data_IF_533473122555
#
_entry.id   IF_533473122555
#
_cell.length_a   1.000
_cell.length_b   1.000
_cell.length_c   1.000
_cell.angle_alpha   90.00
_cell.angle_beta   90.00
_cell.angle_gamma   90.00
#
_symmetry.space_group_name_H-M   'P 1'
#
loop_
_entity.id
_entity.type
_entity.pdbx_description
1 polymer ?
#
# COMPACT_ATOMS: atom_id res chain seq x y z
N UNK A 1 74.72 21.04 38.69
CA UNK A 1 74.76 20.89 36.54
C UNK A 1 73.93 19.58 36.02
N UNK A 2 72.68 19.69 36.07
CA UNK A 2 71.67 18.66 36.16
C UNK A 2 71.35 18.35 35.16
N UNK A 3 71.40 17.10 34.24
CA UNK A 3 71.35 16.42 32.93
C UNK A 3 70.15 15.27 33.05
N UNK A 4 69.23 15.60 32.99
CA UNK A 4 67.84 14.87 33.68
C UNK A 4 66.77 15.23 32.80
N UNK A 5 66.95 16.18 31.43
CA UNK A 5 65.77 16.52 31.36
C UNK A 5 65.21 16.29 30.00
N UNK A 6 66.79 15.91 29.03
CA UNK A 6 66.32 15.56 27.82
C UNK A 6 65.74 14.39 27.37
N UNK A 7 65.09 12.95 28.32
CA UNK A 7 65.16 11.92 27.80
C UNK A 7 63.70 12.06 27.79
N UNK A 8 62.93 12.90 28.77
CA UNK A 8 61.34 13.17 28.16
C UNK A 8 60.51 13.84 27.21
N UNK A 9 61.13 14.91 26.69
CA UNK A 9 60.96 15.00 25.64
C UNK A 9 60.73 14.44 24.20
N UNK A 10 62.16 13.46 24.00
CA UNK A 10 61.65 12.10 22.72
C UNK A 10 60.57 11.60 22.68
N UNK A 11 60.62 10.97 23.98
CA UNK A 11 59.30 10.07 24.44
C UNK A 11 58.32 10.54 24.46
N UNK A 12 57.66 11.55 24.01
CA UNK A 12 55.89 12.29 24.30
C UNK A 12 55.75 12.69 22.50
N UNK A 13 56.79 13.02 21.92
CA UNK A 13 56.82 13.66 20.78
C UNK A 13 56.85 12.15 20.05
N UNK A 14 57.21 10.92 20.08
CA UNK A 14 57.33 9.62 19.77
C UNK A 14 55.62 9.21 19.78
N UNK A 15 54.87 9.22 21.03
CA UNK A 15 53.89 8.63 20.97
C UNK A 15 52.84 9.74 20.42
N UNK A 16 53.16 10.78 20.75
CA UNK A 16 51.93 11.29 19.86
C UNK A 16 51.92 11.31 17.61
N UNK A 17 52.96 10.86 17.51
CA UNK A 17 53.02 10.73 16.41
C UNK A 17 52.41 9.44 15.82
N UNK A 18 52.38 8.53 17.16
CA UNK A 18 52.07 7.13 16.71
C UNK A 18 50.50 7.55 16.91
N UNK A 19 50.13 7.96 17.56
CA UNK A 19 49.00 8.31 17.75
C UNK A 19 47.92 9.21 16.64
N UNK A 20 48.39 9.91 15.98
CA UNK A 20 48.08 11.07 14.78
C UNK A 20 47.70 9.49 13.63
N UNK A 21 49.26 8.85 13.26
CA UNK A 21 49.00 7.74 12.37
C UNK A 21 47.88 6.98 12.48
N UNK A 22 47.53 6.33 13.52
CA UNK A 22 46.84 5.43 14.15
C UNK A 22 45.08 6.11 13.68
N UNK A 23 45.01 7.16 14.31
CA UNK A 23 43.86 8.19 14.03
C UNK A 23 43.69 8.24 12.34
N UNK A 24 44.65 8.62 11.49
CA UNK A 24 44.67 8.76 9.92
C UNK A 24 44.81 7.55 9.63
N UNK A 25 44.66 6.63 9.93
CA UNK A 25 44.48 4.70 9.38
C UNK A 25 43.02 4.20 10.12
N UNK A 26 42.88 4.51 11.20
CA UNK A 26 41.24 4.25 11.62
C UNK A 26 40.03 5.41 10.97
N UNK A 27 40.88 6.41 10.46
CA UNK A 27 39.50 7.29 9.77
C UNK A 27 39.55 7.07 7.95
N UNK A 28 40.71 6.60 7.64
CA UNK A 28 40.55 5.90 6.36
C UNK A 28 40.01 4.81 6.24
N UNK A 29 39.65 4.38 6.90
CA UNK A 29 39.16 2.88 7.45
C UNK A 29 37.57 2.90 7.42
N UNK A 30 36.91 4.06 7.45
CA UNK A 30 35.39 4.30 8.00
C UNK A 30 35.06 5.11 6.56
N UNK A 31 36.34 6.08 5.97
CA UNK A 31 35.98 6.30 4.57
C UNK A 31 35.42 5.27 3.01
N UNK A 32 35.87 3.98 3.73
CA UNK A 32 35.09 3.21 2.74
C UNK A 32 34.11 2.32 2.92
N UNK A 33 33.57 3.32 2.29
CA UNK A 33 32.04 3.63 1.62
C UNK A 33 31.26 2.11 1.99
N UNK A 34 30.16 2.59 3.11
CA UNK A 34 28.62 1.95 2.61
C UNK A 34 28.34 2.72 0.86
N UNK A 35 28.95 1.63 0.05
CA UNK A 35 28.18 1.56 -1.46
C UNK A 35 26.94 1.54 -1.03
N UNK A 36 25.97 2.07 -1.13
CA UNK A 36 24.23 1.83 -1.29
C UNK A 36 24.57 1.03 -2.22
N UNK A 37 24.04 -0.19 -2.50
CA UNK A 37 24.25 -1.74 -3.65
C UNK A 37 22.95 -0.64 -4.19
N UNK A 38 23.72 -0.28 -5.12
CA UNK A 38 21.99 0.48 -5.97
C UNK A 38 21.61 -0.73 -6.65
N UNK A 39 20.15 -0.84 -6.17
CA UNK A 39 19.13 -1.68 -6.62
C UNK A 39 19.03 -2.25 -8.00
N UNK A 40 19.52 -3.11 -8.35
CA UNK A 40 19.31 -3.47 -9.95
C UNK A 40 17.80 -2.68 -10.93
N UNK A 41 18.26 -2.33 -11.55
CA UNK A 41 17.43 -1.13 -12.41
C UNK A 41 17.18 -1.96 -12.99
N UNK A 42 16.96 -3.23 -12.97
CA UNK A 42 16.97 -4.21 -13.98
C UNK A 42 14.82 -4.58 -13.98
N UNK A 43 14.55 -4.29 -12.93
CA UNK A 43 13.10 -4.65 -12.46
C UNK A 43 12.36 -3.41 -13.35
N UNK A 44 12.16 -1.86 -13.51
CA UNK A 44 11.82 -0.97 -13.65
C UNK A 44 10.94 -0.91 -15.03
N UNK A 45 11.30 -1.49 -15.34
CA UNK A 45 10.75 -1.57 -17.51
C UNK A 45 9.71 -3.37 -17.01
N UNK A 46 9.63 -3.98 -16.48
CA UNK A 46 8.77 -4.97 -16.76
C UNK A 46 7.38 -4.26 -16.60
N UNK A 47 7.53 -5.96 -18.20
CA UNK A 47 5.94 -5.12 -18.76
C UNK A 47 5.12 -6.12 -17.81
N UNK A 48 3.68 -5.65 -16.82
CA UNK A 48 2.75 -6.45 -16.57
C UNK A 48 1.86 -6.58 -17.37
N UNK A 49 1.66 -6.20 -18.27
CA UNK A 49 -0.02 -6.32 -19.21
C UNK A 49 0.13 -8.38 -19.57
N UNK A 50 1.54 -8.59 -19.37
CA UNK A 50 1.12 -10.16 -19.85
C UNK A 50 1.48 -10.78 -18.63
N UNK A 51 1.22 -10.38 -17.55
CA UNK A 51 1.40 -11.13 -16.26
C UNK A 51 -0.21 -11.39 -15.54
N UNK A 52 -1.53 -10.42 -16.41
CA UNK A 52 -2.71 -10.85 -15.98
C UNK A 52 -3.13 -9.73 -15.21
N UNK A 53 -2.33 -8.82 -14.60
CA UNK A 53 -2.32 -7.98 -13.69
C UNK A 53 -1.55 -6.53 -14.29
N UNK A 54 -2.20 -5.67 -15.00
CA UNK A 54 -1.70 -5.13 -15.51
C UNK A 54 -1.50 -3.59 -14.57
N UNK A 55 -0.05 -2.74 -13.86
CA UNK A 55 -0.15 -1.66 -13.28
C UNK A 55 -1.06 -0.43 -13.72
N UNK A 56 -2.23 -0.47 -13.65
CA UNK A 56 -3.36 0.92 -14.17
C UNK A 56 -3.53 1.32 -12.68
N UNK A 57 -4.59 3.10 -12.99
CA UNK A 57 -4.62 3.71 -11.84
C UNK A 57 -3.51 3.66 -10.71
N UNK A 58 -3.81 3.78 -10.17
CA UNK A 58 -3.40 3.81 -7.90
C UNK A 58 -2.21 2.72 -8.39
N UNK A 59 -1.97 1.55 -8.62
CA UNK A 59 -1.36 0.74 -8.89
C UNK A 59 0.08 0.77 -9.95
N UNK A 60 -0.20 1.71 -10.76
CA UNK A 60 1.07 2.47 -11.72
C UNK A 60 2.51 2.81 -11.01
N UNK A 61 1.96 3.80 -9.50
CA UNK A 61 2.86 4.58 -8.92
C UNK A 61 3.50 3.20 -7.83
N UNK A 62 2.78 1.84 -8.19
CA UNK A 62 3.42 0.97 -6.85
C UNK A 62 4.93 0.71 -6.96
N UNK A 63 5.86 0.80 -6.14
CA UNK A 63 7.07 0.34 -5.97
C UNK A 63 6.97 -1.29 -5.77
N UNK A 64 8.03 -2.07 -6.81
CA UNK A 64 7.97 -3.49 -6.73
C UNK A 64 7.79 -3.86 -5.68
N UNK A 65 8.89 -3.60 -4.34
CA UNK A 65 8.40 -3.95 -3.31
C UNK A 65 6.99 -4.30 -1.94
N UNK A 66 6.17 -3.04 -2.70
CA UNK A 66 4.60 -3.18 -2.17
C UNK A 66 3.89 -4.59 -2.63
N UNK A 67 4.27 -5.14 -3.93
CA UNK A 67 3.29 -6.48 -4.25
C UNK A 67 4.62 -7.42 -3.91
N UNK A 68 6.48 -7.36 -4.73
CA UNK A 68 6.83 -8.79 -4.10
C UNK A 68 7.94 -8.88 -3.01
N UNK A 69 6.88 -8.66 -1.65
CA UNK A 69 7.74 -8.94 -0.97
C UNK A 69 8.81 -9.92 -0.73
N UNK A 70 10.22 -9.09 -0.32
CA UNK A 70 11.45 -9.83 -0.16
C UNK A 70 11.81 -10.24 -1.35
N UNK A 71 11.28 -9.63 -2.68
CA UNK A 71 11.89 -9.43 -4.15
C UNK A 71 11.29 -11.19 -4.29
N UNK A 72 10.05 -11.74 -4.26
CA UNK A 72 9.51 -12.87 -4.28
C UNK A 72 8.57 -12.31 -5.39
N UNK A 73 9.09 -12.26 -6.47
CA UNK A 73 8.08 -12.08 -7.80
C UNK A 73 7.14 -13.19 -8.52
N UNK A 74 7.36 -14.28 -8.54
CA UNK A 74 6.47 -15.89 -8.77
C UNK A 74 5.18 -15.82 -7.90
N UNK A 75 4.38 -15.93 -8.36
CA UNK A 75 3.73 -16.33 -6.96
C UNK A 75 2.61 -15.19 -6.53
N UNK A 76 2.90 -14.14 -7.20
CA UNK A 76 2.17 -12.67 -6.08
C UNK A 76 1.11 -13.17 -6.66
N UNK A 77 -0.26 -12.58 -5.81
CA UNK A 77 -1.63 -13.21 -6.09
C UNK A 77 -2.04 -11.59 -6.85
N UNK A 78 -3.10 -12.01 -7.45
CA UNK A 78 -3.76 -11.20 -9.10
C UNK A 78 -5.12 -11.15 -8.23
N UNK A 79 -5.80 -11.61 -7.71
CA UNK A 79 -7.13 -10.88 -6.94
C UNK A 79 -7.42 -9.83 -5.88
N UNK A 80 -8.13 -8.77 -6.18
CA UNK A 80 -8.01 -7.57 -5.85
C UNK A 80 -8.32 -7.90 -4.19
N UNK A 81 -8.95 -8.79 -3.30
CA UNK A 81 -8.47 -9.19 -2.10
C UNK A 81 -7.44 -10.20 -1.57
N UNK A 82 -6.82 -10.20 -2.23
CA UNK A 82 -5.32 -10.81 -1.81
C UNK A 82 -5.08 -9.64 -1.33
N UNK A 83 -4.64 -8.35 -1.47
CA UNK A 83 -4.58 -7.55 -1.20
C UNK A 83 -4.86 -6.21 -0.06
N UNK A 84 -6.70 -6.15 -0.73
CA UNK A 84 -7.68 -5.31 -0.23
C UNK A 84 -8.55 -5.88 0.66
N UNK A 85 -7.97 -6.90 1.74
CA UNK A 85 -8.65 -7.01 2.49
C UNK A 85 -8.28 -6.45 3.93
N UNK A 86 -9.33 -6.16 5.04
CA UNK A 86 -9.05 -5.89 6.03
C UNK A 86 -7.66 -6.62 7.12
N UNK A 87 -7.16 -5.67 7.65
CA UNK A 87 -6.17 -6.24 7.81
C UNK A 87 -4.92 -6.48 7.30
N UNK A 88 -4.88 -6.25 6.00
CA UNK A 88 -3.33 -6.28 5.31
C UNK A 88 -3.16 -5.16 5.43
N UNK A 89 -1.33 -5.49 5.03
CA UNK A 89 -0.39 -4.85 5.22
C UNK A 89 0.10 -4.74 3.99
N UNK A 90 -0.44 -5.39 2.57
CA UNK A 90 -0.47 -5.01 1.14
C UNK A 90 -0.47 -3.65 0.73
N UNK A 91 -1.91 -3.02 0.98
CA UNK A 91 -2.82 -2.11 0.16
C UNK A 91 -2.98 -1.21 1.24
N UNK A 92 -2.62 0.39 1.20
CA UNK A 92 -3.51 1.11 2.01
C UNK A 92 -4.86 1.24 2.45
N UNK A 93 -5.82 0.39 0.99
CA UNK A 93 -7.43 0.66 1.36
C UNK A 93 -7.82 -0.64 1.40
N UNK A 94 -8.98 -1.05 1.81
CA UNK A 94 -9.19 -2.05 2.11
C UNK A 94 -10.91 -2.16 2.55
N UNK A 95 -11.75 -3.43 1.78
CA UNK A 95 -13.36 -3.46 2.37
C UNK A 95 -13.55 -3.31 3.89
N UNK A 96 -14.58 -2.18 3.89
CA UNK A 96 -14.87 -1.31 5.24
C UNK A 96 -15.73 -2.74 5.52
N UNK A 97 -16.06 -2.70 6.83
CA UNK A 97 -17.32 -3.69 7.58
C UNK A 97 -18.49 -3.72 7.43
N UNK A 98 -18.88 -2.20 7.17
CA UNK A 98 -20.20 -1.86 6.44
C UNK A 98 -20.52 -1.95 4.24
N UNK A 99 -19.57 -2.85 4.11
CA UNK A 99 -19.64 -2.90 2.72
C UNK A 99 -20.87 -3.87 2.11
N UNK A 100 -21.40 -4.05 1.39
CA UNK A 100 -22.50 -5.05 0.53
C UNK A 100 -21.71 -6.11 1.07
N UNK A 101 -22.57 -7.36 1.34
CA UNK A 101 -22.09 -8.62 1.54
C UNK A 101 -21.70 -9.19 0.27
N UNK A 102 -21.01 -9.44 -0.46
CA UNK A 102 -20.96 -10.42 -2.29
C UNK A 102 -19.97 -11.34 -2.26
N UNK A 103 -20.18 -12.32 -2.89
CA UNK A 103 -18.69 -13.17 -3.53
C UNK A 103 -18.68 -12.80 -4.70
N UNK A 104 -19.48 -11.81 -5.24
CA UNK A 104 -19.22 -11.32 -6.82
C UNK A 104 -17.51 -11.35 -6.91
N UNK A 105 -16.94 -11.17 -7.27
CA UNK A 105 -15.49 -10.09 -7.96
C UNK A 105 -15.74 -8.90 -7.72
N UNK A 106 -14.71 -8.25 -6.60
CA UNK A 106 -14.38 -6.52 -6.78
C UNK A 106 -15.14 -5.66 -8.25
N UNK A 107 -14.12 -6.17 -9.19
CA UNK A 107 -14.29 -5.50 -10.62
C UNK A 107 -16.19 -5.63 -11.14
N UNK A 108 -16.84 -6.38 -10.61
CA UNK A 108 -18.29 -6.99 -10.87
C UNK A 108 -19.10 -5.16 -10.85
N UNK A 109 -18.52 -4.49 -9.40
CA UNK A 109 -19.07 -3.48 -9.27
C UNK A 109 -17.94 -1.93 -9.23
N UNK A 110 -16.86 -2.30 -9.21
CA UNK A 110 -15.54 -1.26 -9.03
C UNK A 110 -14.79 -1.24 -10.25
N UNK A 111 -15.13 -0.49 -11.40
CA UNK A 111 -14.68 -0.05 -12.92
C UNK A 111 -13.52 0.72 -12.95
N UNK A 112 -12.91 0.78 -11.50
CA UNK A 112 -11.63 1.63 -12.06
C UNK A 112 -10.69 1.66 -10.42
N UNK A 113 -9.56 1.40 -11.37
CA UNK A 113 -8.32 1.20 -10.43
C UNK A 113 -7.53 2.56 -9.69
N UNK A 114 -8.15 3.01 -9.91
CA UNK A 114 -7.89 4.58 -9.49
C UNK A 114 -8.59 4.94 -7.77
N UNK A 115 -9.66 4.33 -8.35
CA UNK A 115 -10.23 4.85 -6.93
C UNK A 115 -11.81 3.54 -6.61
N UNK A 116 -11.98 3.41 -5.38
CA UNK A 116 -13.20 2.79 -5.26
C UNK A 116 -14.55 3.53 -5.10
N UNK A 117 -14.08 4.86 -5.55
CA UNK A 117 -16.07 5.47 -5.88
C UNK A 117 -16.47 5.62 -6.57
N UNK A 118 -17.78 5.91 -7.05
CA UNK A 118 -18.46 5.14 -8.02
C UNK A 118 -18.57 3.54 -8.59
N UNK A 119 -18.72 3.09 -7.53
CA UNK A 119 -18.94 1.40 -7.96
C UNK A 119 -20.51 1.21 -8.35
N UNK A 120 -20.73 0.70 -9.06
CA UNK A 120 -22.65 0.33 -9.54
C UNK A 120 -22.91 -1.19 -9.25
N UNK A 121 -23.58 -1.25 -8.67
CA UNK A 121 -24.29 -2.28 -8.01
C UNK A 121 -25.53 -3.24 -8.91
N UNK A 122 -25.52 -4.31 -9.78
CA UNK A 122 -26.76 -4.40 -10.74
C UNK A 122 -27.85 -4.71 -10.08
N UNK A 123 -28.51 -4.38 -10.37
CA UNK A 123 -30.38 -4.38 -9.32
C UNK A 123 -30.79 -5.68 -10.75
N UNK A 124 -30.36 -5.98 -11.22
CA UNK A 124 -31.39 -6.75 -12.37
C UNK A 124 -31.26 -8.36 -11.51
N UNK A 125 -30.56 -8.78 -10.45
CA UNK A 125 -31.47 -9.99 -10.29
C UNK A 125 -31.80 -9.82 -8.95
N UNK A 126 -32.17 -8.93 -8.45
CA UNK A 126 -32.86 -8.22 -7.17
C UNK A 126 -34.41 -8.29 -6.99
N UNK A 127 -34.90 -9.65 -6.02
CA UNK A 127 -35.66 -10.44 -5.49
C UNK A 127 -36.40 -8.67 -4.93
N UNK A 128 -38.10 -8.57 -5.78
CA UNK A 128 -39.05 -7.45 -5.23
C UNK A 128 -38.80 -7.80 -3.45
N UNK A 129 -39.32 -6.29 -3.01
CA UNK A 129 -39.15 -6.04 -1.62
C UNK A 129 -37.95 -5.72 -0.52
N UNK A 130 -37.12 -6.41 -1.44
CA UNK A 130 -35.75 -6.46 -0.36
C UNK A 130 -34.01 -5.45 -0.59
N UNK A 131 -34.84 -4.25 -0.88
CA UNK A 131 -34.46 -2.61 -1.38
C UNK A 131 -34.04 -2.27 0.14
N UNK A 132 -34.44 -2.77 1.29
CA UNK A 132 -34.45 -2.28 2.30
C UNK A 132 -33.00 -2.61 3.30
N UNK A 133 -32.67 -3.84 2.49
CA UNK A 133 -31.44 -4.82 3.31
C UNK A 133 -30.37 -4.35 3.09
N UNK A 134 -30.49 -3.40 2.11
CA UNK A 134 -29.08 -2.54 1.31
C UNK A 134 -29.07 -1.08 1.86
N UNK A 135 -30.46 -0.51 1.22
CA UNK A 135 -30.90 0.75 1.12
C UNK A 135 -31.54 0.82 2.86
N UNK A 136 -30.50 1.05 3.84
CA UNK A 136 -30.63 1.53 4.87
C UNK A 136 -30.24 2.45 5.78
N UNK A 137 -29.23 3.18 4.85
CA UNK A 137 -28.39 4.54 5.36
C UNK A 137 -26.97 3.90 5.60
N UNK A 138 -26.79 2.42 5.89
CA UNK A 138 -25.79 2.32 6.62
C UNK A 138 -24.51 1.56 5.12
N UNK A 139 -25.19 0.72 4.55
CA UNK A 139 -24.84 -0.06 3.75
C UNK A 139 -24.92 0.81 2.10
N UNK A 140 -25.99 1.65 1.83
CA UNK A 140 -26.33 2.20 0.88
C UNK A 140 -27.46 3.55 1.47
N UNK A 141 -27.18 4.29 0.57
CA UNK A 141 -28.73 5.53 0.57
C UNK A 141 -30.06 4.74 0.93
N UNK A 142 -30.30 5.42 2.34
CA UNK A 142 -31.70 5.06 2.85
C UNK A 142 -32.52 6.13 2.72
N UNK A 143 -34.05 5.81 2.92
CA UNK A 143 -35.16 6.55 2.97
C UNK A 143 -34.53 8.30 4.16
N UNK A 144 -34.82 9.42 3.15
CA UNK A 144 -34.74 10.54 3.65
C UNK A 144 -35.61 11.07 4.96
N UNK A 145 -35.38 11.57 5.91
CA UNK A 145 -35.99 11.90 6.47
C UNK A 145 -37.35 12.75 6.42
N UNK A 146 -37.25 13.37 5.35
CA UNK A 146 -38.74 13.52 4.37
C UNK A 146 -39.68 12.81 3.38
N UNK A 147 -39.14 11.27 3.32
CA UNK A 147 -39.81 10.06 2.94
C UNK A 147 -41.18 10.08 3.41
N UNK A 148 -42.22 10.42 1.98
CA UNK A 148 -43.55 9.54 2.57
C UNK A 148 -43.27 8.20 3.12
N UNK A 149 -43.87 8.63 4.79
CA UNK A 149 -44.25 7.85 5.84
C UNK A 149 -45.21 6.02 4.74
N UNK A 150 -44.93 5.43 4.92
CA UNK A 150 -45.54 3.98 3.92
C UNK A 150 -44.89 2.73 4.52
N UNK A 151 -46.18 1.64 5.00
CA UNK A 151 -45.37 0.31 4.75
C UNK A 151 -45.28 -0.45 3.82
N UNK A 152 -45.35 0.21 2.84
CA UNK A 152 -45.36 -0.36 1.71
C UNK A 152 -44.00 -1.09 1.26
N UNK A 153 -43.91 -1.94 0.31
CA UNK A 153 -42.53 -1.95 -0.25
C UNK A 153 -41.57 -1.07 -1.17
N UNK A 154 -40.54 -0.60 -0.68
CA UNK A 154 -39.87 0.12 -1.80
C UNK A 154 -40.18 0.07 -3.51
N UNK A 155 -40.24 -1.15 -4.10
CA UNK A 155 -40.75 -0.98 -5.47
C UNK A 155 -42.20 -1.02 -5.79
N UNK A 156 -42.73 -0.67 -4.74
CA UNK A 156 -43.91 -0.17 -5.59
C UNK A 156 -44.50 1.01 -5.90
N UNK A 157 -43.37 2.14 -5.69
CA UNK A 157 -43.17 3.73 -5.97
C UNK A 157 -41.25 3.60 -6.72
N UNK A 158 -40.83 2.81 -6.43
CA UNK A 158 -39.56 2.66 -7.12
C UNK A 158 -38.81 2.27 -7.70
N UNK A 159 -38.49 2.09 -9.18
CA UNK A 159 -37.77 0.93 -9.69
C UNK A 159 -36.30 1.00 -9.83
N UNK A 160 -35.57 0.00 -9.90
CA UNK A 160 -34.11 -0.45 -9.98
C UNK A 160 -33.06 0.89 -10.70
N UNK A 161 -33.78 0.92 -11.87
CA UNK A 161 -32.98 1.70 -12.40
C UNK A 161 -33.50 3.52 -12.40
N UNK A 162 -33.96 3.66 -11.20
CA UNK A 162 -34.23 5.37 -10.64
C UNK A 162 -34.75 5.00 -9.46
N UNK A 163 -34.34 5.87 -8.83
CA UNK A 163 -35.41 6.47 -7.55
C UNK A 163 -36.64 7.61 -7.63
N UNK A 164 -36.42 7.90 -8.58
CA UNK A 164 -37.70 8.98 -9.01
C UNK A 164 -38.85 8.66 -9.38
#
# INVERSE_FOLDING_TARGET
>A
MNRTDDRNGMSRMSAIAFNLVGALVMALAFAAGVQAAEAPTTGRNFDHTRTGFPLTGAHSRAECGECHARGIFKGTPRECVSCHTSGSARATTSKPANHVQTTAPCSQCHKSTLTWAGAKYDHSAIAPGTCATCHNGSRATGKPANHVQTTASCDQCHRTSGWL
#
